data_IF_050531152193
#
_entry.id   IF_050531152193
#
_cell.length_a   1.000
_cell.length_b   1.000
_cell.length_c   1.000
_cell.angle_alpha   90.00
_cell.angle_beta   90.00
_cell.angle_gamma   90.00
#
_symmetry.space_group_name_H-M   'P 1'
#
loop_
_entity.id
_entity.type
_entity.pdbx_description
1 polymer ?
#
# COMPACT_ATOMS: atom_id res chain seq x y z
N UNK A 1 -5.31 13.80 -9.60
CA UNK A 1 -6.95 14.42 -10.20
C UNK A 1 -7.74 13.61 -9.65
N UNK A 2 -8.53 14.23 -8.92
CA UNK A 2 -10.10 13.74 -8.42
C UNK A 2 -11.12 13.52 -9.43
N UNK A 3 -11.76 12.26 -8.98
CA UNK A 3 -13.59 11.49 -9.37
C UNK A 3 -14.57 12.18 -8.82
N UNK A 4 -15.22 13.26 -9.85
CA UNK A 4 -16.42 13.02 -9.23
C UNK A 4 -17.96 13.12 -9.53
N UNK A 5 -18.79 12.43 -8.75
CA UNK A 5 -19.84 11.66 -9.34
C UNK A 5 -21.07 12.90 -9.72
N UNK A 6 -21.35 13.58 -10.61
CA UNK A 6 -22.48 14.18 -10.54
C UNK A 6 -23.82 13.21 -10.66
N UNK A 7 -25.06 13.69 -9.53
CA UNK A 7 -26.13 12.87 -9.82
C UNK A 7 -27.33 13.46 -9.79
N UNK A 8 -28.01 13.53 -10.33
CA UNK A 8 -29.07 14.30 -10.82
C UNK A 8 -30.03 13.53 -12.20
N UNK A 9 -31.22 13.70 -11.93
CA UNK A 9 -32.10 13.13 -12.86
C UNK A 9 -32.40 13.89 -14.43
N UNK A 10 -32.24 15.39 -14.35
CA UNK A 10 -32.13 16.18 -15.34
C UNK A 10 -30.56 16.21 -16.07
N UNK A 11 -30.57 15.82 -17.19
CA UNK A 11 -29.59 15.42 -18.20
C UNK A 11 -28.80 17.63 -17.98
N UNK A 12 -30.02 18.64 -18.40
CA UNK A 12 -29.36 19.63 -18.28
C UNK A 12 -28.28 20.40 -17.47
N UNK A 13 -28.96 19.67 -15.98
CA UNK A 13 -27.99 20.17 -15.25
C UNK A 13 -27.16 19.42 -14.97
N UNK A 14 -27.00 18.24 -15.40
CA UNK A 14 -25.78 17.05 -15.39
C UNK A 14 -24.75 17.74 -16.15
N UNK A 15 -24.95 18.48 -17.32
CA UNK A 15 -24.16 18.92 -18.58
C UNK A 15 -23.62 20.32 -18.05
N UNK A 16 -24.61 20.94 -17.31
CA UNK A 16 -24.33 22.42 -16.77
C UNK A 16 -23.51 22.36 -15.64
N UNK A 17 -23.15 21.29 -14.91
CA UNK A 17 -21.60 21.25 -13.92
C UNK A 17 -21.01 20.79 -14.70
N UNK A 18 -20.96 19.74 -15.49
CA UNK A 18 -19.62 19.00 -15.93
C UNK A 18 -19.10 20.88 -17.02
N UNK A 19 -19.66 21.70 -17.73
CA UNK A 19 -19.23 22.29 -18.33
C UNK A 19 -18.75 23.61 -17.70
N UNK A 20 -19.04 24.04 -16.15
CA UNK A 20 -18.41 24.73 -15.02
C UNK A 20 -17.50 24.24 -14.76
N UNK A 21 -17.08 22.80 -14.62
CA UNK A 21 -15.98 22.26 -14.19
C UNK A 21 -14.87 22.03 -15.28
N UNK A 22 -15.16 21.92 -16.36
CA UNK A 22 -14.26 22.01 -17.41
C UNK A 22 -13.58 23.68 -17.87
N UNK A 23 -15.23 24.19 -17.95
CA UNK A 23 -14.89 26.03 -17.79
C UNK A 23 -13.61 26.20 -16.98
N UNK A 24 -13.73 26.07 -15.73
CA UNK A 24 -12.66 26.76 -14.90
C UNK A 24 -11.32 25.99 -14.17
N UNK A 25 -11.69 24.68 -15.18
CA UNK A 25 -10.22 23.95 -15.40
C UNK A 25 -10.18 22.93 -14.00
N UNK A 26 -11.09 22.74 -13.19
CA UNK A 26 -10.58 22.40 -12.07
C UNK A 26 -10.24 20.82 -11.96
N UNK A 27 -9.45 20.39 -11.05
CA UNK A 27 -8.32 18.60 -11.34
C UNK A 27 -9.86 17.65 -11.26
N UNK A 28 -10.45 17.63 -11.96
CA UNK A 28 -12.00 16.58 -11.83
C UNK A 28 -11.95 15.69 -12.80
N UNK A 29 -12.52 14.76 -12.93
CA UNK A 29 -12.69 13.40 -13.71
C UNK A 29 -14.57 13.62 -13.33
N UNK A 30 -15.25 13.98 -14.28
CA UNK A 30 -16.70 13.90 -14.26
C UNK A 30 -17.17 12.47 -14.50
N UNK A 31 -18.12 11.75 -13.66
CA UNK A 31 -18.97 11.20 -13.97
C UNK A 31 -20.20 11.32 -14.25
N UNK A 32 -21.37 10.83 -14.06
CA UNK A 32 -22.61 10.93 -14.20
C UNK A 32 -23.46 9.84 -14.30
N UNK A 33 -24.55 9.68 -12.89
CA UNK A 33 -25.81 9.28 -12.54
C UNK A 33 -26.89 10.05 -12.85
N UNK A 34 -27.87 8.93 -13.23
CA UNK A 34 -29.44 9.39 -13.02
C UNK A 34 -30.29 9.48 -12.50
N UNK A 35 -29.47 8.90 -11.12
CA UNK A 35 -30.47 8.92 -9.50
C UNK A 35 -29.36 8.04 -8.47
N UNK A 36 -29.91 7.90 -7.50
CA UNK A 36 -29.53 7.37 -6.45
C UNK A 36 -29.19 5.93 -6.12
N UNK A 37 -29.72 5.45 -7.00
CA UNK A 37 -29.84 3.55 -7.15
C UNK A 37 -28.42 3.72 -8.28
N UNK A 38 -28.42 3.81 -9.55
CA UNK A 38 -27.57 4.10 -10.13
C UNK A 38 -26.01 4.71 -9.94
N UNK A 39 -26.12 5.90 -8.95
CA UNK A 39 -25.26 6.13 -8.21
C UNK A 39 -24.34 4.85 -7.59
N UNK A 40 -25.30 4.42 -6.57
CA UNK A 40 -24.45 3.38 -6.03
C UNK A 40 -23.75 2.40 -6.65
N UNK A 41 -24.50 1.78 -7.80
CA UNK A 41 -24.15 0.81 -8.59
C UNK A 41 -23.01 1.40 -9.09
N UNK A 42 -22.56 2.63 -9.92
CA UNK A 42 -21.03 2.70 -10.19
C UNK A 42 -20.38 2.84 -9.26
N UNK A 43 -21.20 3.10 -7.59
CA UNK A 43 -19.48 3.55 -6.66
C UNK A 43 -19.03 2.19 -6.87
N UNK A 44 -19.69 0.78 -6.98
CA UNK A 44 -19.70 -0.57 -6.20
C UNK A 44 -18.14 -0.80 -6.91
N UNK A 45 -17.88 -0.22 -8.23
CA UNK A 45 -17.25 -0.81 -8.80
C UNK A 45 -16.14 0.31 -9.61
N UNK A 46 -16.45 1.50 -9.20
CA UNK A 46 -15.85 3.04 -9.38
C UNK A 46 -15.35 3.35 -8.35
N UNK A 47 -13.98 3.81 -8.09
CA UNK A 47 -13.61 4.44 -6.77
C UNK A 47 -14.50 6.04 -7.56
N UNK A 48 -14.68 6.53 -6.25
CA UNK A 48 -14.83 8.39 -6.60
C UNK A 48 -14.64 8.83 -5.38
N UNK A 49 -14.00 10.37 -5.42
CA UNK A 49 -13.09 11.46 -4.51
C UNK A 49 -14.97 12.05 -3.74
N UNK A 50 -15.67 12.41 -5.30
CA UNK A 50 -16.90 13.19 -4.56
C UNK A 50 -18.05 12.78 -4.97
N UNK A 51 -18.95 12.92 -4.41
CA UNK A 51 -20.47 12.89 -4.58
C UNK A 51 -21.31 14.31 -4.23
N UNK A 52 -21.40 14.68 -5.94
CA UNK A 52 -22.45 16.07 -6.09
C UNK A 52 -23.79 15.49 -6.62
N UNK A 53 -24.63 15.74 -5.12
CA UNK A 53 -26.11 15.05 -5.65
C UNK A 53 -27.03 16.08 -5.80
N UNK A 54 -28.38 16.10 -6.68
CA UNK A 54 -29.67 16.60 -6.53
C UNK A 54 -30.05 16.07 -5.02
N UNK A 55 -31.40 16.78 -4.35
CA UNK A 55 -32.07 16.20 -3.35
C UNK A 55 -33.17 15.47 -3.90
N UNK A 56 -34.04 15.98 -5.26
CA UNK A 56 -35.07 15.41 -5.49
C UNK A 56 -34.99 14.55 -6.66
N UNK A 57 -35.04 13.22 -6.87
CA UNK A 57 -34.85 12.30 -7.44
C UNK A 57 -35.54 11.12 -7.65
N UNK A 58 -35.97 10.41 -8.81
CA UNK A 58 -36.75 9.28 -8.89
C UNK A 58 -35.96 8.21 -8.02
N UNK A 59 -36.90 7.02 -7.27
CA UNK A 59 -36.08 5.47 -7.07
C UNK A 59 -35.33 5.90 -5.58
N UNK A 60 -34.42 6.43 -5.61
CA UNK A 60 -33.80 7.14 -4.24
C UNK A 60 -33.28 8.24 -4.56
N UNK A 61 -33.43 9.30 -3.53
CA UNK A 61 -33.20 11.15 -3.09
C UNK A 61 -32.12 10.99 -2.77
N UNK A 62 -31.73 12.46 -2.84
CA UNK A 62 -29.93 12.49 -2.59
C UNK A 62 -29.58 12.50 -1.16
N UNK A 63 -30.78 12.67 -0.55
CA UNK A 63 -30.08 12.72 0.80
C UNK A 63 -30.13 11.07 1.76
N UNK A 64 -30.99 10.53 0.45
CA UNK A 64 -30.64 9.03 1.36
C UNK A 64 -29.70 8.66 0.06
N UNK A 65 -29.15 9.20 -0.60
CA UNK A 65 -27.83 8.54 -1.26
C UNK A 65 -26.54 9.24 -0.52
N UNK A 66 -26.86 10.29 0.21
CA UNK A 66 -25.23 11.18 0.78
C UNK A 66 -25.63 9.94 2.27
N UNK A 67 -26.51 9.21 2.75
CA UNK A 67 -26.33 8.83 3.91
C UNK A 67 -25.67 7.70 3.78
N UNK A 68 -26.12 6.72 2.99
CA UNK A 68 -25.18 5.68 2.33
C UNK A 68 -23.87 5.70 1.59
N UNK A 69 -24.01 6.71 1.46
CA UNK A 69 -22.80 7.17 0.59
C UNK A 69 -21.59 7.18 2.21
N UNK A 70 -21.78 8.24 3.08
CA UNK A 70 -21.47 8.66 4.24
C UNK A 70 -21.05 7.31 4.57
N UNK A 71 -22.02 6.42 5.60
CA UNK A 71 -22.27 5.00 5.86
C UNK A 71 -20.45 3.88 5.47
N UNK A 72 -20.76 3.66 3.96
CA UNK A 72 -19.83 2.71 2.90
C UNK A 72 -18.61 3.44 2.60
N UNK A 73 -18.70 4.41 2.46
CA UNK A 73 -17.79 5.17 1.49
C UNK A 73 -17.23 6.89 2.17
N UNK A 74 -17.01 6.52 3.49
CA UNK A 74 -16.74 7.58 4.25
C UNK A 74 -15.34 9.04 3.81
N UNK A 75 -14.50 8.39 2.84
CA UNK A 75 -13.91 9.31 2.08
C UNK A 75 -14.38 9.99 1.10
N UNK A 76 -15.24 9.68 0.81
CA UNK A 76 -16.06 10.40 -0.34
C UNK A 76 -16.19 11.94 0.59
N UNK A 77 -16.50 13.04 -0.67
CA UNK A 77 -16.96 14.56 0.05
C UNK A 77 -17.98 14.31 -0.87
N UNK A 78 -18.92 14.75 0.32
CA UNK A 78 -20.49 14.91 -0.30
C UNK A 78 -21.10 16.19 -0.60
N UNK A 79 -21.41 16.70 -1.64
CA UNK A 79 -22.13 17.85 -1.91
C UNK A 79 -23.32 18.08 -2.38
N UNK A 80 -24.47 18.37 -1.75
CA UNK A 80 -26.00 18.45 -2.03
C UNK A 80 -26.25 19.68 -3.04
N UNK A 81 -27.21 19.43 -3.46
CA UNK A 81 -27.28 20.63 -4.94
C UNK A 81 -29.10 20.51 -5.30
N UNK A 82 -29.23 21.70 -4.44
CA UNK A 82 -30.97 21.61 -4.88
C UNK A 82 -31.61 22.93 -4.93
N UNK A 83 -33.04 22.53 -5.66
CA UNK A 83 -33.77 23.89 -6.18
C UNK A 83 -34.53 24.56 -4.65
N UNK A 84 -34.52 23.92 -3.34
CA UNK A 84 -35.46 24.17 -2.41
C UNK A 84 -34.26 24.73 -1.19
N UNK A 85 -34.51 25.81 -0.94
CA UNK A 85 -34.36 26.87 0.22
C UNK A 85 -34.29 26.56 1.31
N UNK A 86 -35.53 25.42 1.50
CA UNK A 86 -35.67 24.89 2.85
C UNK A 86 -34.79 24.62 3.96
N UNK A 87 -34.69 25.19 5.09
CA UNK A 87 -33.90 25.00 6.52
C UNK A 87 -33.84 23.22 6.89
N UNK A 88 -34.73 22.91 6.58
CA UNK A 88 -35.20 21.24 6.87
C UNK A 88 -34.17 20.35 6.08
N UNK A 89 -33.73 20.48 4.33
CA UNK A 89 -33.49 19.46 3.53
C UNK A 89 -31.33 19.99 3.91
N UNK A 90 -31.38 21.56 4.22
CA UNK A 90 -29.67 21.91 4.55
C UNK A 90 -29.01 20.91 6.03
N UNK A 91 -30.40 20.85 7.11
CA UNK A 91 -30.62 20.43 8.02
C UNK A 91 -29.79 18.92 8.12
N UNK A 92 -30.88 18.35 7.19
CA UNK A 92 -31.11 16.72 6.86
C UNK A 92 -29.83 16.50 6.01
N UNK A 93 -29.12 17.07 4.92
CA UNK A 93 -27.78 17.47 4.14
C UNK A 93 -26.72 17.42 5.25
N UNK A 94 -26.57 18.16 6.38
CA UNK A 94 -26.08 18.26 7.36
C UNK A 94 -25.79 17.18 8.62
N UNK A 95 -26.81 16.48 9.00
CA UNK A 95 -26.91 14.91 9.31
C UNK A 95 -26.41 13.80 8.42
N UNK A 96 -26.35 14.21 7.23
CA UNK A 96 -25.98 12.89 6.43
C UNK A 96 -24.55 13.49 6.20
N UNK A 97 -23.87 14.16 6.92
CA UNK A 97 -22.09 14.49 6.69
C UNK A 97 -21.76 15.32 5.41
N UNK A 98 -22.98 16.12 4.84
CA UNK A 98 -22.56 16.99 3.48
C UNK A 98 -21.86 18.05 3.76
N UNK A 99 -20.77 18.21 3.17
CA UNK A 99 -19.11 19.36 3.47
C UNK A 99 -20.22 20.82 2.86
N UNK A 100 -20.91 20.81 2.23
CA UNK A 100 -21.49 22.06 1.50
C UNK A 100 -23.16 21.65 1.10
N UNK A 101 -23.77 22.30 0.62
CA UNK A 101 -25.37 22.40 0.08
C UNK A 101 -25.18 23.64 -0.62
N UNK A 102 -25.94 23.78 -1.64
CA UNK A 102 -25.73 24.73 -3.09
C UNK A 102 -27.26 25.03 -3.35
N UNK A 103 -27.07 26.19 -3.41
CA UNK A 103 -28.89 26.31 -3.79
C UNK A 103 -28.70 26.52 -5.25
N UNK A 104 -30.13 25.90 -6.35
CA UNK A 104 -30.54 26.08 -7.78
C UNK A 104 -31.31 27.82 -8.17
N UNK A 105 -30.96 28.77 -8.70
CA UNK A 105 -29.85 28.32 -9.91
C UNK A 105 -28.30 28.99 -9.18
N UNK A 106 -27.32 27.82 -9.47
CA UNK A 106 -26.27 28.32 -9.38
C UNK A 106 -25.32 29.52 -9.52
N UNK A 107 -25.03 30.03 -8.17
CA UNK A 107 -24.07 31.21 -8.69
C UNK A 107 -22.69 30.55 -8.69
N UNK A 108 -22.06 31.64 -9.55
CA UNK A 108 -20.73 30.72 -10.10
C UNK A 108 -19.65 30.83 -9.03
N UNK A 109 -19.84 32.04 -8.55
CA UNK A 109 -19.21 32.24 -7.72
C UNK A 109 -18.82 31.51 -6.43
N UNK A 110 -20.31 31.29 -6.29
CA UNK A 110 -20.14 30.38 -5.33
C UNK A 110 -19.92 28.85 -5.46
N UNK A 111 -20.43 28.54 -6.31
CA UNK A 111 -20.08 26.89 -6.94
C UNK A 111 -18.18 26.82 -6.99
N UNK A 112 -17.40 27.95 -7.37
CA UNK A 112 -15.88 28.02 -7.54
C UNK A 112 -15.53 28.34 -6.18
N UNK A 113 -15.94 28.62 -5.17
CA UNK A 113 -15.49 28.66 -3.84
C UNK A 113 -15.58 27.27 -3.25
N UNK A 114 -17.14 26.75 -3.47
CA UNK A 114 -17.34 25.61 -2.79
C UNK A 114 -16.26 24.20 -3.58
N UNK A 115 -16.20 24.37 -4.67
CA UNK A 115 -15.34 23.21 -5.45
C UNK A 115 -14.13 23.20 -5.04
N UNK A 116 -13.66 24.37 -4.87
CA UNK A 116 -12.08 25.02 -4.44
C UNK A 116 -11.66 24.29 -2.74
N UNK A 117 -12.77 24.78 -2.08
CA UNK A 117 -13.20 23.92 -0.76
C UNK A 117 -12.97 22.44 -0.31
N UNK A 118 -13.65 22.01 -1.03
CA UNK A 118 -14.03 20.70 -1.62
C UNK A 118 -12.78 19.62 -1.70
N UNK A 119 -12.16 20.27 -3.29
CA UNK A 119 -10.36 19.74 -3.48
C UNK A 119 -9.60 20.15 -2.20
N UNK A 120 -10.06 21.28 -1.80
CA UNK A 120 -8.56 21.24 -0.47
C UNK A 120 -8.95 19.74 0.26
N UNK A 121 -10.30 19.92 0.53
CA UNK A 121 -10.26 18.45 1.35
C UNK A 121 -9.77 17.03 1.18
N UNK A 122 -10.02 17.02 -0.05
CA UNK A 122 -9.64 16.26 -0.68
C UNK A 122 -7.78 15.73 -1.03
N UNK A 123 -7.17 17.27 -0.91
CA UNK A 123 -5.97 16.87 -0.99
C UNK A 123 -5.56 16.79 0.49
N UNK A 124 -5.95 17.12 1.82
CA UNK A 124 -5.69 17.39 3.01
C UNK A 124 -6.11 15.70 3.10
N UNK A 125 -7.11 14.57 2.71
CA UNK A 125 -6.81 13.87 3.49
C UNK A 125 -6.12 12.58 2.25
N UNK A 126 -5.51 12.88 1.17
CA UNK A 126 -4.81 12.61 0.42
C UNK A 126 -3.60 12.51 1.18
N UNK A 127 -3.46 13.58 1.33
CA UNK A 127 -2.04 13.83 2.25
C UNK A 127 -1.87 12.98 3.42
N UNK A 128 -2.93 13.13 4.29
CA UNK A 128 -3.21 11.92 5.69
C UNK A 128 -2.78 10.66 5.47
N UNK A 129 -3.51 10.45 4.52
CA UNK A 129 -3.35 8.53 4.17
C UNK A 129 -1.71 7.89 3.80
N UNK A 130 -1.06 8.72 2.85
CA UNK A 130 -0.12 9.16 2.33
C UNK A 130 1.00 8.94 3.64
N UNK A 131 1.04 9.74 4.61
CA UNK A 131 1.57 10.17 5.60
C UNK A 131 1.74 8.61 6.78
N UNK A 132 -0.16 8.43 7.10
CA UNK A 132 -0.37 7.13 7.56
C UNK A 132 0.21 5.95 6.68
N UNK A 133 0.29 5.82 5.72
CA UNK A 133 0.62 4.61 4.95
C UNK A 133 2.30 4.33 4.87
N UNK A 134 3.00 5.66 4.89
CA UNK A 134 4.68 5.70 5.34
C UNK A 134 4.79 5.43 6.02
N UNK A 135 4.24 6.29 7.75
CA UNK A 135 4.68 5.84 9.06
C UNK A 135 4.34 4.50 8.96
N UNK A 136 3.83 3.53 8.53
CA UNK A 136 3.27 2.42 8.25
C UNK A 136 4.24 1.19 8.19
N UNK A 137 4.95 1.94 6.47
CA UNK A 137 5.94 1.61 5.97
C UNK A 137 7.38 1.20 7.09
N UNK A 138 7.74 2.58 7.99
CA UNK A 138 8.89 2.74 8.22
C UNK A 138 9.20 2.04 9.42
N UNK A 139 7.39 1.93 10.26
CA UNK A 139 7.06 1.23 11.21
C UNK A 139 7.61 -0.26 11.19
N UNK A 140 7.14 -1.11 10.01
CA UNK A 140 7.69 -1.86 9.72
C UNK A 140 8.75 -2.27 9.74
N UNK A 141 9.44 -1.61 9.06
CA UNK A 141 10.99 -1.33 8.71
C UNK A 141 11.95 -1.78 9.61
N UNK A 142 11.28 -0.93 10.33
CA UNK A 142 12.40 -1.04 11.84
C UNK A 142 11.66 -2.34 12.96
N UNK A 143 10.81 -2.46 12.59
CA UNK A 143 10.49 -3.86 13.29
C UNK A 143 11.08 -5.11 12.56
N UNK A 144 11.33 -5.00 11.39
CA UNK A 144 12.29 -6.30 10.93
C UNK A 144 13.69 -6.05 10.75
N UNK A 145 13.90 -4.60 11.16
CA UNK A 145 15.71 -4.64 11.18
C UNK A 145 15.83 -4.98 12.82
N UNK A 146 15.07 -4.93 14.20
CA UNK A 146 15.00 -5.04 15.31
C UNK A 146 14.99 -6.50 15.28
N UNK A 147 13.72 -7.25 14.77
CA UNK A 147 13.85 -8.45 14.37
C UNK A 147 15.14 -9.53 13.92
N UNK A 148 15.35 -9.02 12.99
CA UNK A 148 16.99 -9.52 12.47
C UNK A 148 17.85 -9.12 13.29
N UNK A 149 18.32 -8.27 13.88
CA UNK A 149 19.34 -7.95 14.75
C UNK A 149 19.19 -8.60 15.56
N UNK A 150 18.52 -9.08 16.26
CA UNK A 150 17.81 -9.61 18.11
C UNK A 150 17.88 -8.56 18.80
N UNK A 151 17.75 -7.49 18.56
CA UNK A 151 18.07 -6.25 19.77
C UNK A 151 16.46 -5.81 20.34
N UNK A 152 15.48 -6.82 20.04
CA UNK A 152 14.32 -7.29 20.90
C UNK A 152 13.63 -6.40 20.54
N UNK A 153 12.06 -7.00 20.67
CA UNK A 153 10.70 -6.12 20.06
C UNK A 153 10.25 -5.48 21.53
N UNK A 154 10.78 -4.89 22.61
CA UNK A 154 10.36 -4.24 23.77
C UNK A 154 8.95 -4.29 23.80
N UNK A 155 8.23 -3.11 23.94
CA UNK A 155 6.82 -3.19 24.10
C UNK A 155 6.22 -3.02 22.85
N UNK A 156 6.58 -3.48 21.54
CA UNK A 156 6.24 -3.08 20.38
C UNK A 156 4.87 -4.33 20.15
N UNK A 157 3.84 -3.59 19.79
CA UNK A 157 2.62 -4.68 19.88
C UNK A 157 2.95 -4.91 17.97
N UNK A 158 3.22 -6.15 17.94
CA UNK A 158 3.35 -7.05 16.74
C UNK A 158 1.67 -7.08 16.04
N UNK A 159 1.67 -6.48 14.85
CA UNK A 159 0.35 -6.86 14.65
C UNK A 159 0.40 -7.66 13.48
N UNK A 160 0.50 -9.21 13.73
CA UNK A 160 0.33 -10.45 13.71
C UNK A 160 -0.07 -10.63 11.70
N UNK A 161 -1.46 -9.29 11.89
CA UNK A 161 -1.62 -9.24 10.90
C UNK A 161 -1.00 -9.39 9.09
N UNK A 162 0.41 -8.50 9.09
CA UNK A 162 0.78 -8.42 7.92
C UNK A 162 1.74 -9.46 7.25
N UNK A 163 1.92 -11.28 8.06
CA UNK A 163 2.62 -12.20 7.53
C UNK A 163 1.43 -13.38 7.51
N UNK A 164 0.09 -13.10 7.96
CA UNK A 164 -0.90 -14.28 8.60
C UNK A 164 -0.70 -14.94 7.45
N UNK A 165 -0.95 -16.38 8.05
CA UNK A 165 -1.29 -17.58 6.82
C UNK A 165 -0.19 -17.50 5.28
N UNK A 166 0.93 -16.81 5.84
CA UNK A 166 2.32 -16.63 4.63
C UNK A 166 3.47 -17.71 5.67
N UNK A 167 3.90 -18.26 4.44
CA UNK A 167 4.91 -18.90 4.25
C UNK A 167 6.23 -17.54 4.09
N UNK A 168 7.27 -18.20 5.32
CA UNK A 168 8.33 -17.40 5.24
C UNK A 168 9.55 -17.68 5.07
N UNK A 169 10.43 -16.96 4.23
CA UNK A 169 11.91 -17.07 4.31
C UNK A 169 12.74 -16.12 4.27
N UNK A 170 13.89 -16.48 4.91
CA UNK A 170 14.79 -15.36 4.59
C UNK A 170 16.22 -16.05 3.72
N UNK A 171 16.76 -14.47 3.51
CA UNK A 171 17.73 -14.94 2.43
C UNK A 171 18.74 -13.94 2.92
N UNK A 172 19.76 -14.38 3.56
CA UNK A 172 21.17 -13.55 3.99
C UNK A 172 22.12 -12.99 2.91
N UNK A 173 22.40 -11.84 2.81
CA UNK A 173 23.60 -11.61 1.28
C UNK A 173 24.76 -10.59 2.22
N UNK A 174 25.47 -11.48 1.61
CA UNK A 174 26.78 -10.53 2.23
C UNK A 174 28.41 -10.03 1.23
N UNK A 175 28.44 -8.85 1.08
CA UNK A 175 29.12 -8.18 0.12
C UNK A 175 30.64 -7.87 0.73
N UNK A 176 31.42 -8.02 -0.09
CA UNK A 176 32.96 -7.33 -0.20
C UNK A 176 32.99 -6.02 0.34
N UNK A 177 32.37 -5.46 -0.33
CA UNK A 177 32.13 -4.32 -0.12
C UNK A 177 30.88 -3.39 0.28
N UNK A 178 30.70 -2.17 0.41
CA UNK A 178 30.03 -1.00 1.32
C UNK A 178 28.84 -1.30 0.24
N UNK A 179 28.36 -2.44 -0.64
CA UNK A 179 27.36 -2.48 -1.56
C UNK A 179 26.33 -1.63 -1.69
N UNK A 180 25.75 -2.09 -0.67
CA UNK A 180 24.31 -1.70 -0.35
C UNK A 180 24.42 -0.22 0.12
N UNK A 181 25.32 0.71 0.53
CA UNK A 181 25.48 2.02 0.93
C UNK A 181 24.87 2.62 -0.17
N UNK A 182 25.18 2.52 -1.37
CA UNK A 182 24.49 2.95 -2.70
C UNK A 182 23.89 2.32 -3.59
N UNK A 183 23.49 0.81 -3.49
CA UNK A 183 23.54 0.10 -4.49
C UNK A 183 21.74 -0.77 -3.91
N UNK A 184 20.59 -0.29 -3.12
CA UNK A 184 20.28 -0.83 -2.61
C UNK A 184 18.50 -0.99 -3.41
N UNK A 185 18.43 0.30 -3.98
CA UNK A 185 17.36 0.35 -5.29
C UNK A 185 17.30 -0.66 -6.29
N UNK A 186 18.57 -0.66 -6.93
CA UNK A 186 19.09 -1.74 -8.39
C UNK A 186 19.18 -3.00 -7.60
N UNK A 187 19.32 -3.59 -6.35
CA UNK A 187 19.11 -4.82 -6.01
C UNK A 187 18.29 -5.26 -5.75
N UNK A 188 16.97 -4.04 -4.92
CA UNK A 188 15.59 -4.41 -4.96
C UNK A 188 15.02 -4.58 -6.35
N UNK A 189 15.39 -3.61 -6.95
CA UNK A 189 14.69 -4.14 -8.89
C UNK A 189 15.09 -5.28 -9.16
N UNK A 190 16.16 -5.63 -8.98
CA UNK A 190 17.18 -6.86 -9.93
C UNK A 190 16.03 -7.93 -9.09
N UNK A 191 15.81 -8.04 -7.64
CA UNK A 191 15.45 -9.07 -6.86
C UNK A 191 13.37 -9.54 -7.33
N UNK A 192 13.24 -7.85 -7.57
CA UNK A 192 11.75 -8.14 -8.10
C UNK A 192 11.51 -8.94 -9.91
N UNK A 193 13.19 -8.82 -10.67
CA UNK A 193 12.81 -9.01 -11.86
C UNK A 193 13.17 -10.80 -11.48
N UNK A 194 14.25 -11.34 -10.88
CA UNK A 194 14.44 -12.47 -10.29
C UNK A 194 13.50 -13.32 -10.38
N UNK A 195 12.85 -12.84 -8.85
CA UNK A 195 11.88 -13.85 -8.50
C UNK A 195 10.24 -13.92 -7.95
N UNK A 196 10.20 -12.47 -8.97
CA UNK A 196 8.56 -12.49 -8.78
C UNK A 196 7.91 -13.01 -7.36
N UNK A 197 8.71 -13.07 -6.57
CA UNK A 197 7.87 -12.65 -5.16
C UNK A 197 8.01 -11.60 -4.67
N UNK A 198 7.10 -11.74 -3.06
CA UNK A 198 7.30 -10.11 -2.29
C UNK A 198 8.27 -10.43 -1.58
N UNK A 199 8.53 -9.55 -0.89
CA UNK A 199 9.44 -9.58 0.20
C UNK A 199 9.93 -7.99 0.63
N UNK A 200 10.55 -8.12 1.80
CA UNK A 200 10.84 -6.81 2.34
C UNK A 200 12.30 -7.05 2.49
N UNK A 201 12.91 -5.82 2.02
CA UNK A 201 14.65 -5.59 1.77
C UNK A 201 14.90 -5.00 3.35
N UNK A 202 15.94 -5.57 3.84
CA UNK A 202 16.31 -5.15 5.43
C UNK A 202 18.21 -5.33 5.38
N UNK A 203 18.22 -3.81 5.46
CA UNK A 203 19.87 -3.41 5.32
C UNK A 203 20.29 -3.56 7.07
N UNK A 204 21.14 -3.97 7.09
CA UNK A 204 22.10 -4.41 8.79
C UNK A 204 22.81 -3.71 9.16
N UNK A 205 23.79 -3.76 8.09
CA UNK A 205 25.49 -2.96 7.33
C UNK A 205 25.67 -2.71 5.99
N UNK A 206 26.22 -1.52 5.67
CA UNK A 206 26.85 -1.65 4.66
C UNK A 206 27.02 -2.57 3.32
N UNK A 207 27.70 -3.73 3.96
CA UNK A 207 28.05 -4.75 3.39
C UNK A 207 27.42 -6.30 3.82
N UNK A 208 25.75 -5.96 4.41
CA UNK A 208 25.22 -7.24 4.83
C UNK A 208 23.69 -6.71 4.65
N UNK A 209 23.04 -7.59 4.25
CA UNK A 209 21.26 -7.34 4.28
C UNK A 209 20.62 -8.98 4.41
N UNK A 210 19.21 -9.07 4.85
CA UNK A 210 18.82 -9.52 4.79
C UNK A 210 17.11 -9.36 3.93
N UNK A 211 16.84 -10.31 2.92
CA UNK A 211 15.64 -10.13 2.57
C UNK A 211 14.47 -11.58 3.08
N UNK A 212 13.09 -11.31 3.34
CA UNK A 212 12.34 -11.76 3.53
C UNK A 212 11.54 -11.79 2.72
N UNK A 213 11.56 -12.85 2.49
CA UNK A 213 10.37 -13.45 1.11
C UNK A 213 9.46 -14.22 1.73
N UNK A 214 8.25 -13.90 1.07
CA UNK A 214 6.72 -14.04 1.68
C UNK A 214 5.64 -14.67 0.68
N UNK A 215 5.24 -15.88 1.00
CA UNK A 215 3.91 -16.17 -0.06
C UNK A 215 3.10 -17.34 0.68
N UNK A 216 1.87 -17.65 -0.19
CA UNK A 216 0.99 -18.75 0.51
C UNK A 216 1.63 -19.73 0.61
N UNK A 217 2.53 -20.19 -0.25
CA UNK A 217 3.32 -21.25 -0.80
C UNK A 217 5.13 -21.23 -0.32
N UNK A 218 5.13 -22.33 -0.53
CA UNK A 218 6.80 -23.22 -0.29
C UNK A 218 7.59 -22.13 -0.81
N UNK A 219 8.50 -21.68 -0.27
CA UNK A 219 9.80 -20.85 -1.13
C UNK A 219 11.03 -21.21 -1.25
N UNK A 220 11.75 -21.80 -0.12
CA UNK A 220 13.18 -22.45 0.24
C UNK A 220 13.69 -23.22 -1.34
N UNK A 221 12.89 -24.23 -1.70
CA UNK A 221 13.28 -25.07 -3.16
C UNK A 221 13.08 -24.01 -4.22
N UNK A 222 12.19 -23.46 -4.59
CA UNK A 222 11.91 -22.39 -5.70
C UNK A 222 12.93 -21.37 -5.94
N UNK A 223 13.39 -20.64 -4.47
CA UNK A 223 14.13 -19.89 -4.62
C UNK A 223 15.95 -20.05 -4.53
N UNK A 224 16.03 -20.90 -4.15
CA UNK A 224 17.26 -21.92 -4.23
C UNK A 224 17.42 -21.57 -5.58
N UNK A 225 16.85 -22.04 -6.62
CA UNK A 225 16.66 -22.52 -8.17
C UNK A 225 17.07 -21.17 -8.63
N UNK A 226 16.61 -20.22 -8.19
CA UNK A 226 16.86 -18.48 -8.56
C UNK A 226 17.96 -18.15 -7.59
N UNK A 227 18.81 -18.68 -6.68
CA UNK A 227 20.04 -17.67 -5.91
C UNK A 227 21.10 -18.03 -7.16
N UNK A 228 21.07 -18.51 -8.02
CA UNK A 228 22.70 -18.82 -8.71
C UNK A 228 21.99 -17.10 -9.96
N UNK A 229 21.13 -16.91 -10.86
CA UNK A 229 21.06 -16.31 -11.63
C UNK A 229 21.37 -14.73 -10.65
N UNK A 230 20.77 -14.68 -9.68
CA UNK A 230 21.15 -13.40 -8.38
C UNK A 230 22.34 -13.42 -8.34
N UNK A 231 22.95 -14.33 -7.82
CA UNK A 231 24.66 -14.31 -7.65
C UNK A 231 25.20 -13.79 -9.20
N UNK A 232 24.58 -14.24 -10.07
CA UNK A 232 25.50 -13.90 -11.53
C UNK A 232 24.88 -12.61 -11.26
N UNK A 233 24.29 -12.09 -11.35
CA UNK A 233 24.10 -10.81 -11.90
C UNK A 233 24.27 -9.53 -10.82
N UNK A 234 24.52 -10.08 -9.37
CA UNK A 234 25.35 -9.11 -8.77
C UNK A 234 26.95 -9.40 -9.02
N UNK A 235 27.19 -10.48 -9.80
CA UNK A 235 29.01 -10.16 -10.17
C UNK A 235 28.88 -9.63 -11.60
N UNK A 236 27.97 -9.29 -12.79
CA UNK A 236 27.80 -8.97 -13.62
C UNK A 236 27.77 -7.26 -13.32
N UNK A 237 27.30 -6.87 -12.20
CA UNK A 237 27.17 -4.81 -11.44
C UNK A 237 28.72 -5.36 -10.97
N UNK A 238 29.45 -6.21 -10.78
CA UNK A 238 30.71 -5.60 -10.27
C UNK A 238 30.75 -6.04 -8.88
N UNK A 239 29.94 -6.65 -7.72
CA UNK A 239 29.37 -7.46 -6.42
C UNK A 239 30.15 -8.31 -6.21
N UNK A 240 30.86 -8.95 -5.75
CA UNK A 240 31.21 -10.84 -4.78
C UNK A 240 30.23 -10.66 -3.93
N UNK A 241 29.58 -11.92 -4.16
CA UNK A 241 28.45 -11.62 -3.03
C UNK A 241 28.34 -13.29 -2.23
N UNK A 242 27.91 -13.41 -1.22
CA UNK A 242 27.76 -15.18 -0.47
C UNK A 242 26.61 -14.29 -0.41
N UNK A 243 25.20 -15.69 -0.71
CA UNK A 243 23.95 -15.61 -0.59
C UNK A 243 23.77 -17.12 0.58
N UNK A 244 23.45 -17.48 1.48
CA UNK A 244 22.79 -17.89 2.31
C UNK A 244 21.04 -18.28 2.50
N UNK A 245 20.32 -18.84 2.06
CA UNK A 245 18.82 -19.34 1.82
C UNK A 245 18.70 -19.73 3.23
N UNK A 246 18.00 -19.77 3.87
CA UNK A 246 17.36 -20.07 5.12
C UNK A 246 15.80 -21.54 4.61
N UNK A 247 15.73 -22.23 5.57
CA UNK A 247 14.60 -23.23 5.44
C UNK A 247 12.74 -22.07 5.45
N UNK A 248 12.16 -22.91 5.02
CA UNK A 248 11.02 -22.11 5.41
C UNK A 248 10.39 -22.03 6.75
N UNK A 249 9.42 -21.10 6.96
CA UNK A 249 8.81 -20.66 8.61
C UNK A 249 7.66 -19.92 8.44
N UNK A 250 6.56 -20.22 9.76
CA UNK A 250 5.82 -19.10 9.99
C UNK A 250 6.09 -18.14 10.85
N UNK A 251 5.13 -17.10 10.99
CA UNK A 251 5.35 -16.35 12.39
C UNK A 251 6.25 -15.57 12.35
N UNK A 252 6.09 -14.03 12.70
CA UNK A 252 7.20 -13.13 12.80
C UNK A 252 8.18 -13.76 13.97
N UNK A 253 7.58 -13.93 14.87
CA UNK A 253 8.43 -14.33 16.37
C UNK A 253 9.19 -15.10 15.71
N UNK A 254 9.52 -15.88 15.04
CA UNK A 254 10.56 -16.96 14.30
C UNK A 254 11.93 -15.80 13.39
N UNK A 255 11.42 -15.31 13.26
CA UNK A 255 12.48 -14.04 12.24
C UNK A 255 13.87 -14.12 12.83
N UNK A 256 13.99 -13.48 14.38
CA UNK A 256 14.92 -13.59 15.35
C UNK A 256 15.86 -14.72 15.12
N UNK A 257 15.17 -15.73 15.63
CA UNK A 257 15.97 -17.24 16.03
C UNK A 257 16.40 -17.49 14.35
N UNK A 258 15.73 -17.39 13.04
CA UNK A 258 15.97 -17.58 11.83
C UNK A 258 17.27 -16.96 11.21
N UNK A 259 17.06 -15.47 11.10
CA UNK A 259 18.56 -14.46 11.08
C UNK A 259 19.59 -15.05 12.08
N UNK A 260 19.52 -15.52 13.15
CA UNK A 260 20.55 -15.82 14.63
C UNK A 260 21.30 -17.37 13.91
N UNK A 261 20.35 -18.26 13.12
CA UNK A 261 20.66 -19.19 12.46
C UNK A 261 21.38 -19.09 11.32
N UNK A 262 21.39 -18.32 10.25
CA UNK A 262 21.92 -17.69 8.80
C UNK A 262 23.00 -17.03 9.56
N UNK A 263 22.90 -16.22 10.38
CA UNK A 263 24.57 -15.57 10.83
C UNK A 263 25.40 -16.31 11.30
N UNK A 264 24.96 -17.64 11.89
CA UNK A 264 26.01 -18.26 12.41
C UNK A 264 26.79 -19.57 11.20
N UNK A 265 26.12 -19.91 10.68
CA UNK A 265 26.25 -20.71 9.51
C UNK A 265 27.26 -20.22 8.95
N UNK A 266 27.18 -18.51 8.69
CA UNK A 266 27.73 -17.63 7.49
C UNK A 266 28.97 -17.34 8.29
N UNK A 267 29.05 -17.64 9.74
CA UNK A 267 30.20 -17.20 10.73
C UNK A 267 31.20 -18.30 10.78
N UNK A 268 30.65 -19.23 10.54
CA UNK A 268 31.38 -20.81 10.24
C UNK A 268 31.90 -21.10 9.04
N UNK A 269 31.13 -20.42 8.16
CA UNK A 269 31.68 -20.79 6.75
C UNK A 269 32.55 -19.42 5.70
N UNK A 270 33.20 -18.94 6.86
CA UNK A 270 34.39 -17.68 6.45
C UNK A 270 34.56 -17.95 5.47
N UNK A 271 35.40 -18.43 5.36
CA UNK A 271 36.49 -18.86 3.92
C UNK A 271 36.16 -18.92 2.23
N UNK A 272 34.46 -18.54 2.18
CA UNK A 272 34.10 -18.71 0.90
C UNK A 272 33.67 -17.33 0.31
N UNK A 273 34.14 -16.05 0.23
CA UNK A 273 33.11 -14.98 0.00
C UNK A 273 31.94 -14.90 -0.95
N UNK A 274 32.27 -15.98 -2.30
CA UNK A 274 31.20 -16.10 -3.27
C UNK A 274 30.57 -17.37 -3.01
N UNK A 275 30.16 -17.60 -1.80
CA UNK A 275 29.19 -19.14 -1.14
C UNK A 275 27.86 -18.77 -1.85
N UNK A 276 27.26 -19.75 -2.38
CA UNK A 276 26.08 -20.02 -2.90
C UNK A 276 25.50 -21.05 -1.63
N UNK A 277 24.66 -20.81 -0.80
CA UNK A 277 24.54 -21.76 0.38
C UNK A 277 22.71 -22.03 0.37
N UNK A 278 22.48 -23.47 0.90
CA UNK A 278 20.90 -23.51 1.07
C UNK A 278 21.31 -24.15 2.82
N UNK A 279 20.64 -23.75 3.66
CA UNK A 279 20.49 -24.01 4.91
C UNK A 279 20.33 -25.35 5.18
N UNK A 280 18.93 -26.07 4.36
CA UNK A 280 18.58 -27.66 4.21
C UNK A 280 19.82 -28.33 4.04
N UNK A 281 21.15 -28.03 2.68
CA UNK A 281 21.89 -28.95 2.59
C UNK A 281 22.77 -28.69 3.73
N UNK A 282 23.33 -28.01 4.31
CA UNK A 282 24.53 -27.84 5.68
C UNK A 282 24.18 -28.72 6.76
N UNK A 283 22.36 -28.78 7.20
CA UNK A 283 22.30 -29.79 8.03
C UNK A 283 22.37 -30.76 8.20
N UNK A 284 22.67 -31.56 7.34
CA UNK A 284 23.14 -33.01 6.65
C UNK A 284 25.05 -32.79 6.29
N UNK A 285 25.52 -31.94 6.33
CA UNK A 285 26.68 -31.77 6.30
C UNK A 285 27.60 -31.49 7.71
N UNK A 286 26.81 -30.59 8.76
CA UNK A 286 27.73 -30.40 9.65
C UNK A 286 27.33 -31.33 10.35
N UNK A 287 26.96 -32.50 10.53
CA UNK A 287 26.32 -33.79 11.10
C UNK A 287 27.55 -34.52 10.79
N UNK A 288 28.69 -34.35 9.78
CA UNK A 288 29.65 -35.08 9.27
C UNK A 288 30.76 -34.70 10.22
N UNK A 289 30.99 -33.59 10.60
CA UNK A 289 32.57 -32.61 10.69
C UNK A 289 32.62 -33.29 12.70
N UNK A 290 31.18 -32.85 13.47
CA UNK A 290 31.07 -33.48 14.74
C UNK A 290 31.37 -34.68 15.01
N UNK A 291 32.55 -35.12 14.75
CA UNK A 291 33.34 -36.70 15.02
C UNK A 291 33.89 -36.31 15.66
N UNK A 292 34.84 -36.57 16.86
CA UNK A 292 35.97 -36.37 17.90
C UNK A 292 37.18 -36.97 17.29
#
# INVERSE_FOLDING_TARGET
MYKILVVDDESIEREGISFLIEKYKFPLEVAQATNGKTALEYMRTHPIDILLTDVKMPQMDGLELARHTFEKYPDVRILVFSAYGEFEFAKKAMAAQAVSYLLKPIEVDEFQRVMTQIIAQCDELSEKKKDEQQRGEEYRQQLLFRLVTGTGLGKAHITEEWFSGQTLCLLHVQTENDYFATNEDAFCQMLKDCTQYKFEYINTYPDEAFVLFYSKYDLSDRLGDKLKDIQEKLRQNGCEASLLLGIDFTGLENISARAQALSRIRNELYEAPDALLLEKEIGESVSYYQKP
#
